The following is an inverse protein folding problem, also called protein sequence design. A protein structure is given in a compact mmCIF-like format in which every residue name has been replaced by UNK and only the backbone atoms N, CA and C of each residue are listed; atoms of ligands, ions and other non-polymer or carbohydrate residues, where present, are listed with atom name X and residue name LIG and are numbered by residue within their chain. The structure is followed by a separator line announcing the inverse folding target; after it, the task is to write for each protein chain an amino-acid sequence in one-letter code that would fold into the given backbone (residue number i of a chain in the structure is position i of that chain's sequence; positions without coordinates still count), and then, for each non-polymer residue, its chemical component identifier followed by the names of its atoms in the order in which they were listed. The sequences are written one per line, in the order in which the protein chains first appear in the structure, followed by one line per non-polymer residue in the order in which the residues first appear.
data_IF_386991606387
#
_entry.id   IF_386991606387
#
_cell.length_a   1.000
_cell.length_b   1.000
_cell.length_c   1.000
_cell.angle_alpha   90.00
_cell.angle_beta   90.00
_cell.angle_gamma   90.00
#
_symmetry.space_group_name_H-M   'P 1'
#
loop_
_entity.id
_entity.type
_entity.pdbx_description
1 polymer ?
#
# COMPACT_ATOMS: atom_id res chain seq x y z
N UNK A 1 26.72 -21.03 -37.61
CA UNK A 1 26.96 -21.37 -36.06
C UNK A 1 27.60 -19.89 -35.85
N UNK A 2 27.56 -18.83 -35.07
CA UNK A 2 28.30 -18.59 -34.30
C UNK A 2 27.37 -17.32 -33.21
N UNK A 3 27.48 -17.49 -31.95
CA UNK A 3 26.24 -16.66 -30.82
C UNK A 3 27.47 -15.18 -30.58
N UNK A 4 26.87 -13.88 -30.90
CA UNK A 4 27.39 -13.06 -30.36
C UNK A 4 26.29 -12.53 -29.18
N UNK A 5 26.35 -12.53 -28.25
CA UNK A 5 25.43 -12.29 -27.57
C UNK A 5 25.84 -10.34 -26.74
N UNK A 6 25.30 -9.20 -27.33
CA UNK A 6 25.74 -8.15 -26.73
C UNK A 6 25.19 -8.15 -25.34
N UNK A 7 26.40 -8.07 -24.35
CA UNK A 7 25.98 -7.16 -23.12
C UNK A 7 25.99 -5.90 -22.95
N UNK A 8 25.21 -4.99 -23.16
CA UNK A 8 24.67 -3.76 -23.05
C UNK A 8 24.80 -3.28 -21.49
N UNK A 9 26.62 -2.88 -21.44
CA UNK A 9 26.71 -2.21 -20.12
C UNK A 9 26.39 -0.78 -19.61
N UNK A 10 24.74 -0.42 -19.34
CA UNK A 10 24.84 0.80 -19.48
C UNK A 10 25.26 1.48 -18.27
N UNK A 11 26.01 2.57 -18.80
CA UNK A 11 26.65 3.73 -17.89
C UNK A 11 25.39 4.84 -17.71
N UNK A 12 25.05 4.91 -16.43
CA UNK A 12 24.33 6.19 -16.29
C UNK A 12 24.90 6.64 -14.42
N UNK A 13 25.83 7.20 -14.42
CA UNK A 13 26.79 7.51 -13.22
C UNK A 13 27.18 9.05 -12.95
N UNK A 14 26.21 9.64 -13.79
CA UNK A 14 26.81 11.22 -13.72
C UNK A 14 25.21 12.20 -13.54
N UNK A 15 24.22 11.52 -13.28
CA UNK A 15 23.02 12.65 -12.67
C UNK A 15 23.26 12.90 -10.90
N UNK A 16 23.76 13.94 -10.87
CA UNK A 16 23.20 14.15 -9.05
C UNK A 16 21.61 13.46 -8.08
N UNK A 17 20.38 13.89 -9.11
CA UNK A 17 19.16 13.34 -8.45
C UNK A 17 19.35 11.69 -8.96
N UNK A 18 20.08 11.37 -9.91
CA UNK A 18 20.16 9.81 -9.65
C UNK A 18 21.51 9.19 -8.62
N UNK A 19 21.89 9.23 -8.24
CA UNK A 19 23.43 9.43 -7.61
C UNK A 19 22.85 9.37 -6.24
N UNK A 20 22.12 10.74 -5.95
CA UNK A 20 21.34 10.72 -4.37
C UNK A 20 20.12 9.41 -4.05
N UNK A 21 19.65 9.30 -5.42
CA UNK A 21 18.53 8.31 -4.73
C UNK A 21 19.09 6.98 -5.07
N UNK A 22 20.34 6.55 -5.31
CA UNK A 22 21.49 5.66 -4.97
C UNK A 22 22.10 5.54 -3.64
N UNK A 23 22.67 7.31 -3.17
CA UNK A 23 23.53 7.03 -2.29
C UNK A 23 22.53 7.72 -1.01
N UNK A 24 21.52 7.71 -0.91
CA UNK A 24 20.78 8.80 0.45
C UNK A 24 20.96 7.14 1.56
N UNK A 25 22.30 6.09 1.14
CA UNK A 25 22.74 5.28 2.24
C UNK A 25 23.43 5.12 2.68
N UNK A 26 24.43 6.39 2.70
CA UNK A 26 25.39 6.60 3.22
C UNK A 26 26.12 8.57 3.14
N UNK A 27 26.16 8.61 4.68
CA UNK A 27 26.85 9.89 4.97
C UNK A 27 26.65 11.19 4.48
N UNK A 28 25.82 11.87 5.32
CA UNK A 28 25.57 13.31 5.17
C UNK A 28 26.47 14.07 6.44
N UNK A 29 27.40 15.03 6.54
CA UNK A 29 28.25 15.44 7.21
C UNK A 29 27.67 16.72 7.72
N UNK A 30 27.32 17.15 9.46
CA UNK A 30 26.61 18.29 9.54
C UNK A 30 27.32 19.41 9.57
N UNK A 31 26.55 20.93 9.10
CA UNK A 31 26.95 22.15 9.12
C UNK A 31 25.78 22.95 10.47
N UNK A 32 26.25 23.63 11.43
CA UNK A 32 25.99 24.34 12.40
C UNK A 32 24.93 25.17 12.11
N UNK A 33 23.63 25.36 12.73
CA UNK A 33 22.67 26.35 12.74
C UNK A 33 23.18 27.65 12.54
N UNK A 34 22.35 28.56 12.00
CA UNK A 34 22.17 29.91 12.58
C UNK A 34 21.14 30.47 13.33
N UNK A 35 21.45 31.12 14.50
CA UNK A 35 20.60 31.79 15.37
C UNK A 35 19.30 32.50 14.18
N UNK A 36 18.31 32.52 14.89
CA UNK A 36 17.22 33.68 14.29
C UNK A 36 17.13 35.17 15.45
N UNK A 37 17.72 35.85 14.80
CA UNK A 37 17.11 37.26 15.46
C UNK A 37 16.37 38.16 14.99
N UNK A 38 15.60 38.69 16.10
CA UNK A 38 15.15 39.92 16.24
C UNK A 38 13.46 40.33 15.89
N UNK A 39 12.86 40.93 17.22
CA UNK A 39 11.78 41.72 17.21
C UNK A 39 10.64 41.67 17.16
N UNK A 40 9.80 41.84 18.65
CA UNK A 40 8.45 42.03 18.82
C UNK A 40 8.29 43.85 18.80
N UNK A 41 6.75 44.12 18.38
CA UNK A 41 6.38 45.33 18.44
C UNK A 41 5.26 45.13 19.41
N UNK A 42 5.34 46.09 20.47
CA UNK A 42 4.58 47.11 21.40
C UNK A 42 3.31 46.73 21.33
N UNK A 43 2.41 47.18 22.45
CA UNK A 43 1.09 46.93 22.59
C UNK A 43 0.09 48.51 22.50
N UNK A 44 -0.35 49.18 21.78
CA UNK A 44 -1.27 50.28 21.89
C UNK A 44 -2.57 49.72 21.93
N UNK A 45 -3.14 50.61 22.70
CA UNK A 45 -4.83 50.52 23.13
C UNK A 45 -5.53 51.12 21.69
N UNK A 46 -6.45 51.05 21.57
CA UNK A 46 -7.75 51.28 21.52
C UNK A 46 -9.15 50.82 21.60
N UNK A 47 -9.85 51.59 22.20
CA UNK A 47 -11.10 51.23 22.59
C UNK A 47 -11.98 51.25 21.55
N UNK A 48 -12.90 50.19 21.28
CA UNK A 48 -14.15 50.01 20.86
C UNK A 48 -15.71 50.46 21.00
N UNK A 49 -16.49 51.62 20.81
CA UNK A 49 -17.72 51.59 21.35
C UNK A 49 -18.77 50.69 20.70
N UNK A 50 -19.68 50.19 21.80
CA UNK A 50 -21.11 49.53 21.38
C UNK A 50 -21.88 49.89 21.05
N UNK A 51 -22.21 48.78 20.01
CA UNK A 51 -23.36 49.19 18.84
C UNK A 51 -24.21 48.12 18.83
N UNK A 52 -25.45 48.13 18.82
CA UNK A 52 -26.50 47.74 18.97
C UNK A 52 -26.66 46.27 18.52
N UNK A 53 -27.34 44.52 18.60
CA UNK A 53 -27.51 43.78 18.37
C UNK A 53 -28.93 44.20 17.66
N UNK A 54 -29.01 43.75 15.99
CA UNK A 54 -30.25 43.05 15.10
C UNK A 54 -30.57 41.55 15.09
N UNK A 55 -31.83 41.89 15.10
CA UNK A 55 -32.43 40.32 15.40
C UNK A 55 -31.90 38.91 14.61
N UNK A 56 -31.96 37.76 14.82
CA UNK A 56 -31.74 37.02 13.97
C UNK A 56 -32.39 36.35 12.52
N UNK A 57 -31.51 36.79 11.49
CA UNK A 57 -32.54 36.78 10.31
C UNK A 57 -32.16 35.02 10.05
N UNK A 58 -33.67 34.88 9.36
CA UNK A 58 -33.91 33.23 9.03
C UNK A 58 -33.04 32.30 8.27
N UNK A 59 -32.27 31.64 8.26
CA UNK A 59 -31.34 30.48 7.39
C UNK A 59 -32.30 29.93 6.21
N UNK A 60 -31.55 30.41 5.09
CA UNK A 60 -32.42 29.93 4.10
C UNK A 60 -32.20 28.04 3.52
N UNK A 61 -33.49 27.82 3.52
CA UNK A 61 -33.68 26.15 3.10
C UNK A 61 -32.29 25.60 2.48
N UNK A 62 -31.91 24.47 2.90
CA UNK A 62 -31.33 23.31 2.16
C UNK A 62 -31.83 23.32 1.13
N UNK A 63 -31.44 23.32 -0.16
CA UNK A 63 -31.51 22.78 -1.44
C UNK A 63 -31.23 21.50 -1.63
N UNK A 64 -32.10 20.68 -1.73
CA UNK A 64 -31.92 18.87 -1.94
C UNK A 64 -31.59 18.93 -2.95
N UNK A 65 -29.77 17.74 -2.33
CA UNK A 65 -29.13 17.07 -3.27
C UNK A 65 -29.20 16.29 -3.83
N UNK A 66 -28.60 16.45 -4.96
CA UNK A 66 -29.63 16.01 -6.40
C UNK A 66 -28.87 14.41 -6.14
N UNK A 67 -30.48 13.35 -6.18
CA UNK A 67 -30.02 11.94 -5.96
C UNK A 67 -29.24 11.53 -6.72
N UNK A 68 -28.31 10.55 -6.42
CA UNK A 68 -27.78 9.82 -6.44
C UNK A 68 -27.83 8.81 -7.92
N UNK A 69 -26.97 9.21 -8.98
CA UNK A 69 -27.40 7.88 -10.23
C UNK A 69 -26.74 6.31 -9.27
N UNK A 70 -27.70 5.54 -9.75
CA UNK A 70 -27.63 4.43 -9.18
C UNK A 70 -26.43 3.95 -9.55
N UNK A 71 -25.67 3.12 -8.65
CA UNK A 71 -24.11 2.45 -8.73
C UNK A 71 -24.84 1.10 -9.45
N UNK A 72 -23.75 1.10 -10.92
CA UNK A 72 -23.79 -0.51 -11.22
C UNK A 72 -23.84 -1.26 -10.51
N UNK A 73 -25.44 -2.90 -11.13
CA UNK A 73 -25.33 -3.42 -9.78
C UNK A 73 -24.10 -4.08 -9.57
N UNK A 74 -23.64 -4.06 -8.61
CA UNK A 74 -22.24 -4.68 -8.16
C UNK A 74 -22.60 -6.32 -7.91
N UNK A 75 -21.66 -7.27 -8.57
CA UNK A 75 -22.12 -8.69 -8.53
C UNK A 75 -21.29 -9.20 -7.07
N UNK A 76 -21.81 -8.75 -6.33
CA UNK A 76 -21.27 -9.41 -4.86
C UNK A 76 -20.88 -10.60 -4.86
N UNK A 77 -19.82 -10.76 -4.66
CA UNK A 77 -18.68 -11.89 -4.88
C UNK A 77 -19.60 -13.48 -4.41
N UNK A 78 -19.95 -14.11 -4.70
CA UNK A 78 -21.06 -15.60 -4.41
C UNK A 78 -20.12 -15.95 -2.92
N UNK A 79 -20.99 -17.02 -1.99
CA UNK A 79 -20.31 -17.90 -1.13
C UNK A 79 -19.46 -18.43 -2.32
N UNK A 80 -18.54 -19.32 -1.74
CA UNK A 80 -18.25 -20.77 -2.35
C UNK A 80 -18.81 -21.82 -2.31
N UNK A 81 -19.16 -22.35 -3.59
CA UNK A 81 -19.77 -23.88 -3.74
C UNK A 81 -19.23 -24.90 -2.58
N UNK A 82 -20.04 -26.08 -2.51
CA UNK A 82 -19.67 -26.66 -1.59
C UNK A 82 -18.26 -27.50 -2.33
N UNK A 83 -18.05 -27.82 -3.20
CA UNK A 83 -17.12 -28.12 -3.88
C UNK A 83 -15.80 -27.54 -3.79
N UNK A 84 -15.71 -26.13 -4.24
CA UNK A 84 -15.15 -24.80 -4.08
C UNK A 84 -14.47 -24.91 -2.72
N UNK A 85 -15.86 -24.88 -1.43
CA UNK A 85 -15.21 -25.29 0.11
C UNK A 85 -14.70 -26.53 0.28
N UNK A 86 -14.51 -27.63 -0.58
CA UNK A 86 -14.00 -28.64 0.18
C UNK A 86 -12.43 -28.85 -0.57
N UNK A 87 -12.40 -28.38 -1.46
CA UNK A 87 -10.32 -28.07 -2.19
C UNK A 87 -10.04 -26.94 -1.10
N UNK A 88 -10.42 -26.33 -0.63
CA UNK A 88 -9.52 -25.12 0.15
C UNK A 88 -10.03 -25.63 1.35
N UNK A 89 -10.61 -26.37 2.18
CA UNK A 89 -10.74 -27.18 3.44
C UNK A 89 -9.52 -28.37 3.19
N UNK A 90 -9.20 -29.06 2.18
CA UNK A 90 -8.31 -30.18 1.50
C UNK A 90 -6.92 -29.39 1.42
N UNK A 91 -6.63 -28.09 0.98
CA UNK A 91 -5.13 -27.37 1.14
C UNK A 91 -5.14 -27.05 2.60
N UNK A 92 -5.89 -26.69 3.38
CA UNK A 92 -5.90 -25.70 4.49
C UNK A 92 -5.30 -27.37 5.72
N UNK A 93 -6.01 -28.18 5.38
CA UNK A 93 -5.70 -29.24 5.90
C UNK A 93 -4.18 -29.73 5.63
N UNK A 94 -3.62 -29.59 4.24
CA UNK A 94 -2.00 -29.59 3.73
C UNK A 94 -1.10 -28.97 4.68
N UNK A 95 -1.60 -27.40 4.64
CA UNK A 95 -0.94 -26.34 5.26
C UNK A 95 -0.30 -26.28 6.83
N UNK A 96 -1.18 -27.08 7.15
CA UNK A 96 -1.45 -27.70 8.65
C UNK A 96 0.37 -28.61 9.38
N UNK A 97 0.44 -29.41 7.99
CA UNK A 97 1.80 -30.13 7.98
C UNK A 97 3.45 -29.64 7.86
N UNK A 98 2.99 -28.19 7.06
CA UNK A 98 4.31 -27.81 6.47
C UNK A 98 4.74 -26.80 7.32
N UNK A 99 6.10 -27.54 7.13
CA UNK A 99 7.33 -26.29 7.85
C UNK A 99 7.50 -25.15 7.56
N UNK A 100 7.39 -23.77 8.22
CA UNK A 100 7.70 -22.68 7.98
C UNK A 100 9.46 -22.81 7.05
N UNK A 101 10.52 -23.31 7.84
CA UNK A 101 11.61 -23.11 6.86
C UNK A 101 11.90 -23.79 5.64
N UNK A 102 10.81 -24.59 5.41
CA UNK A 102 10.77 -25.50 4.11
C UNK A 102 10.25 -24.45 2.84
N UNK A 103 9.04 -24.17 3.71
CA UNK A 103 8.51 -22.51 3.06
C UNK A 103 9.51 -21.25 2.30
N UNK A 104 10.16 -21.22 3.42
CA UNK A 104 11.00 -20.12 3.08
C UNK A 104 12.04 -20.25 2.37
N UNK A 105 12.64 -21.48 2.26
CA UNK A 105 13.57 -22.25 1.16
C UNK A 105 13.19 -22.00 -0.29
N UNK A 106 11.73 -22.53 -0.45
CA UNK A 106 11.29 -22.92 -1.49
C UNK A 106 11.21 -21.22 -1.76
N UNK A 107 10.46 -20.27 -1.27
CA UNK A 107 10.55 -19.35 -1.78
C UNK A 107 11.76 -18.79 -2.52
N UNK A 108 12.99 -18.51 -1.23
CA UNK A 108 14.33 -18.50 -2.07
C UNK A 108 14.95 -18.75 -2.62
N UNK A 109 14.44 -20.14 -2.67
CA UNK A 109 15.03 -21.07 -4.63
C UNK A 109 14.55 -20.63 -5.40
N UNK A 110 13.09 -20.33 -5.52
CA UNK A 110 12.08 -20.65 -6.79
C UNK A 110 11.71 -19.20 -7.21
N UNK A 111 11.74 -17.89 -6.22
CA UNK A 111 10.97 -16.76 -6.56
C UNK A 111 12.35 -15.58 -6.52
N UNK A 112 13.00 -16.03 -5.37
CA UNK A 112 13.62 -14.39 -5.11
C UNK A 112 14.03 -13.82 -6.33
N UNK A 113 14.83 -14.73 -7.43
CA UNK A 113 15.04 -14.01 -9.13
C UNK A 113 13.97 -14.73 -9.96
N UNK A 114 13.06 -14.94 -9.83
CA UNK A 114 12.48 -15.39 -10.64
C UNK A 114 11.00 -13.76 -11.07
N UNK A 115 12.25 -13.80 -12.81
CA UNK A 115 11.18 -13.11 -13.65
C UNK A 115 10.36 -13.55 -14.64
N UNK A 116 9.43 -13.33 -14.88
CA UNK A 116 8.09 -14.33 -15.57
C UNK A 116 8.33 -13.76 -16.93
N UNK A 117 8.55 -14.65 -18.05
CA UNK A 117 9.18 -14.78 -19.52
C UNK A 117 7.81 -13.87 -20.20
N UNK A 118 8.46 -13.08 -20.95
CA UNK A 118 7.72 -12.06 -21.89
C UNK A 118 6.99 -10.99 -21.74
N UNK A 119 7.57 -10.58 -20.42
CA UNK A 119 6.90 -9.05 -19.97
C UNK A 119 8.40 -8.01 -20.20
N UNK A 120 7.67 -6.67 -20.67
CA UNK A 120 8.44 -5.68 -21.15
C UNK A 120 8.34 -4.88 -19.71
N UNK A 121 9.15 -3.96 -19.40
CA UNK A 121 9.20 -2.44 -18.49
C UNK A 121 10.08 -1.27 -19.10
N UNK A 122 9.40 -1.58 -20.50
CA UNK A 122 9.90 0.01 -21.15
C UNK A 122 8.77 1.40 -20.40
N UNK A 123 8.08 0.91 -20.21
CA UNK A 123 7.14 2.43 -20.05
C UNK A 123 8.10 3.38 -18.56
N UNK A 124 8.23 1.80 -17.63
CA UNK A 124 8.91 2.94 -16.83
C UNK A 124 10.59 3.16 -16.78
N UNK A 125 11.03 2.71 -18.36
CA UNK A 125 12.69 3.57 -18.41
C UNK A 125 12.73 4.46 -19.42
N UNK A 126 12.10 5.23 -19.69
CA UNK A 126 12.11 6.18 -20.72
C UNK A 126 11.88 6.92 -20.41
N UNK A 127 12.42 8.35 -20.73
CA UNK A 127 12.55 9.34 -20.84
C UNK A 127 12.09 10.18 -19.24
N UNK A 128 10.91 10.76 -19.27
CA UNK A 128 10.32 11.72 -18.27
C UNK A 128 10.45 10.51 -16.85
N UNK A 129 10.32 9.56 -17.16
CA UNK A 129 9.68 7.98 -16.53
C UNK A 129 10.26 7.93 -15.54
N UNK A 130 11.79 7.66 -15.77
CA UNK A 130 13.02 7.58 -15.05
C UNK A 130 12.84 8.38 -13.74
N UNK A 131 12.16 9.22 -13.41
CA UNK A 131 12.04 10.22 -12.27
C UNK A 131 10.44 9.53 -11.14
N UNK A 132 10.09 9.14 -11.73
CA UNK A 132 8.38 8.20 -11.82
C UNK A 132 8.50 6.83 -10.37
N UNK A 133 10.07 6.22 -9.98
CA UNK A 133 9.89 5.54 -9.26
C UNK A 133 10.34 5.80 -7.82
N UNK A 134 9.89 5.50 -7.07
CA UNK A 134 10.48 5.64 -5.16
C UNK A 134 11.86 4.55 -5.43
N UNK A 135 11.93 3.39 -6.21
CA UNK A 135 12.65 2.15 -5.88
C UNK A 135 12.89 1.64 -7.31
N UNK A 136 14.51 1.98 -7.99
CA UNK A 136 14.62 1.46 -9.17
C UNK A 136 15.12 0.29 -9.18
N UNK A 137 14.90 -1.12 -7.54
CA UNK A 137 14.81 -2.13 -7.97
C UNK A 137 13.28 -2.95 -8.62
N UNK A 138 12.51 -2.08 -8.27
CA UNK A 138 10.47 -2.07 -8.72
C UNK A 138 10.44 -1.76 -9.87
N UNK A 139 10.25 -2.46 -10.57
CA UNK A 139 9.84 -2.20 -11.99
C UNK A 139 8.63 -1.76 -12.68
N UNK A 140 7.70 -1.19 -13.36
CA UNK A 140 6.85 -1.42 -13.47
C UNK A 140 6.65 -2.04 -15.11
N UNK A 141 5.29 -2.85 -14.89
CA UNK A 141 5.26 -3.96 -16.20
C UNK A 141 4.16 -3.46 -17.11
N UNK A 142 4.83 -3.45 -18.12
CA UNK A 142 4.04 -2.75 -18.98
C UNK A 142 2.58 -3.22 -19.80
N UNK A 143 2.32 -4.64 -19.53
CA UNK A 143 1.00 -5.44 -20.06
C UNK A 143 0.03 -4.89 -18.80
N UNK A 144 0.49 -4.83 -17.40
CA UNK A 144 -0.50 -4.75 -16.66
C UNK A 144 -0.91 -2.88 -15.65
N UNK A 145 0.31 -2.08 -16.24
CA UNK A 145 0.09 -1.26 -15.96
C UNK A 145 -0.86 -0.30 -15.65
N UNK A 146 -1.05 0.31 -15.04
CA UNK A 146 -2.25 1.84 -14.87
C UNK A 146 -2.00 2.90 -16.34
N UNK A 147 -2.81 3.01 -17.20
CA UNK A 147 -2.60 4.00 -18.09
C UNK A 147 -3.58 5.48 -17.70
N UNK A 148 -2.58 6.38 -17.31
CA UNK A 148 -3.63 7.64 -16.74
C UNK A 148 -4.55 8.16 -17.88
N UNK A 149 -5.65 7.75 -17.59
CA UNK A 149 -6.36 7.74 -19.08
C UNK A 149 -6.57 9.72 -19.08
N UNK A 150 -7.73 10.17 -20.15
CA UNK A 150 -7.35 11.34 -20.79
C UNK A 150 -6.12 11.94 -20.56
N UNK A 151 -4.83 11.32 -20.57
CA UNK A 151 -3.52 11.97 -20.69
C UNK A 151 -2.67 11.76 -22.58
N UNK A 152 -2.06 12.62 -23.09
CA UNK A 152 -1.03 12.22 -23.89
C UNK A 152 -0.09 10.89 -23.57
N UNK A 153 0.20 9.90 -24.38
CA UNK A 153 0.91 9.16 -24.45
C UNK A 153 2.47 9.50 -23.49
N UNK A 154 2.56 10.57 -24.19
CA UNK A 154 4.22 10.88 -23.72
C UNK A 154 4.26 11.48 -21.92
N UNK A 155 2.66 11.30 -21.12
CA UNK A 155 2.61 11.35 -19.72
C UNK A 155 1.45 10.71 -18.83
N UNK A 156 1.10 9.83 -20.10
CA UNK A 156 -0.06 8.33 -19.28
C UNK A 156 0.73 7.62 -18.33
N UNK A 157 2.42 7.93 -17.94
CA UNK A 157 2.50 6.80 -17.07
C UNK A 157 2.06 7.04 -15.47
N UNK A 158 2.24 6.05 -14.65
CA UNK A 158 2.24 6.20 -13.05
C UNK A 158 2.82 4.96 -13.02
N UNK A 159 3.78 5.09 -11.88
CA UNK A 159 3.76 3.37 -11.30
C UNK A 159 3.16 2.72 -10.70
N UNK A 160 2.02 2.45 -11.35
CA UNK A 160 1.30 1.29 -10.60
C UNK A 160 0.67 -0.01 -11.74
N UNK A 161 0.44 -1.13 -10.99
CA UNK A 161 -0.12 -2.14 -11.94
C UNK A 161 -1.74 -2.94 -11.59
N UNK A 162 -2.25 -2.91 -12.41
CA UNK A 162 -3.46 -3.87 -12.42
C UNK A 162 -3.18 -4.99 -11.46
N UNK A 163 -3.58 -5.16 -10.40
CA UNK A 163 -3.37 -6.79 -9.55
C UNK A 163 -5.10 -7.62 -9.22
N UNK A 164 -5.11 -8.40 -9.55
CA UNK A 164 -6.21 -9.18 -9.09
C UNK A 164 -6.62 -10.81 -9.53
N UNK A 165 -7.90 -11.35 -9.11
CA UNK A 165 -7.99 -12.85 -9.89
C UNK A 165 -8.81 -12.22 -10.82
N UNK A 166 -9.21 -13.22 -12.00
CA UNK A 166 -9.76 -13.67 -13.26
C UNK A 166 -10.98 -13.90 -12.95
N UNK A 167 -11.15 -14.40 -11.69
CA UNK A 167 -12.41 -14.75 -11.41
C UNK A 167 -13.98 -13.62 -11.38
N UNK A 168 -15.32 -14.06 -11.70
CA UNK A 168 -16.12 -12.89 -11.80
C UNK A 168 -16.89 -12.54 -10.64
N UNK A 169 -16.79 -10.97 -10.26
CA UNK A 169 -17.45 -10.18 -9.12
C UNK A 169 -15.87 -10.26 -8.38
N UNK A 170 -14.41 -10.94 -8.57
CA UNK A 170 -13.08 -10.59 -7.84
C UNK A 170 -12.74 -9.05 -7.65
N UNK A 171 -12.41 -8.72 -6.35
CA UNK A 171 -12.10 -7.09 -6.04
C UNK A 171 -11.03 -7.26 -7.30
N UNK A 172 -10.88 -5.80 -7.81
CA UNK A 172 -9.70 -5.58 -8.60
C UNK A 172 -9.14 -4.69 -8.37
N UNK A 173 -7.83 -4.34 -7.99
CA UNK A 173 -6.61 -3.78 -7.27
C UNK A 173 -6.21 -3.01 -8.06
N UNK A 174 -5.89 -1.78 -7.76
CA UNK A 174 -4.42 -0.86 -8.11
C UNK A 174 -3.48 -1.25 -7.41
N UNK A 175 -2.39 -1.78 -7.34
CA UNK A 175 -1.14 -2.06 -6.32
C UNK A 175 -0.01 -0.95 -6.97
N UNK A 176 0.06 0.23 -6.44
CA UNK A 176 1.06 1.07 -6.85
C UNK A 176 2.34 1.26 -5.53
N UNK A 177 3.25 1.97 -5.89
CA UNK A 177 4.25 2.77 -4.89
C UNK A 177 3.56 3.61 -4.13
N UNK A 178 3.99 3.99 -3.06
CA UNK A 178 3.38 5.52 -2.49
C UNK A 178 3.81 6.56 -3.37
N UNK A 179 2.80 7.55 -2.96
CA UNK A 179 3.13 8.67 -3.57
C UNK A 179 3.91 10.10 -3.52
N UNK A 180 4.84 10.46 -4.26
CA UNK A 180 6.08 11.39 -3.82
C UNK A 180 5.14 12.59 -4.35
N UNK A 181 6.32 13.77 -3.82
CA UNK A 181 5.79 15.05 -4.29
C UNK A 181 5.70 15.35 -6.36
N UNK A 182 6.35 14.49 -6.99
CA UNK A 182 6.93 14.58 -8.21
C UNK A 182 4.91 13.89 -8.73
N UNK A 183 4.63 12.71 -7.88
CA UNK A 183 3.93 11.97 -8.42
C UNK A 183 2.75 11.69 -7.63
N UNK A 184 2.22 12.68 -6.69
CA UNK A 184 1.12 12.86 -6.19
C UNK A 184 -0.01 13.53 -7.25
N UNK A 185 0.18 14.15 -7.74
CA UNK A 185 -0.87 14.74 -9.14
C UNK A 185 -1.35 13.38 -9.86
N UNK A 186 -0.44 12.67 -10.46
CA UNK A 186 -0.34 10.96 -11.27
C UNK A 186 -1.21 10.09 -10.21
N UNK A 187 -1.12 10.46 -8.99
CA UNK A 187 -1.82 9.76 -8.31
C UNK A 187 -3.79 9.96 -8.13
N UNK A 188 -3.76 11.29 -7.88
CA UNK A 188 -4.95 11.24 -7.91
C UNK A 188 -5.92 11.47 -9.02
N UNK A 189 -5.50 12.09 -10.12
CA UNK A 189 -5.80 11.92 -11.19
C UNK A 189 -6.01 10.31 -11.79
N UNK A 190 -4.93 9.29 -11.46
CA UNK A 190 -5.84 7.68 -11.24
C UNK A 190 -6.77 7.66 -10.47
N UNK A 191 -6.86 7.87 -8.91
CA UNK A 191 -7.82 7.91 -8.57
C UNK A 191 -9.34 8.44 -9.02
N UNK A 192 -8.77 9.27 -9.72
CA UNK A 192 -10.22 10.08 -10.04
C UNK A 192 -10.65 9.50 -11.21
N UNK A 193 -9.67 9.25 -12.09
CA UNK A 193 -10.42 8.60 -13.17
C UNK A 193 -10.19 7.21 -13.68
N UNK A 194 -9.87 6.48 -12.88
CA UNK A 194 -10.49 5.01 -12.23
C UNK A 194 -11.65 4.91 -11.52
N UNK A 195 -12.38 5.99 -11.34
CA UNK A 195 -13.08 6.60 -10.00
C UNK A 195 -13.04 5.35 -8.98
N UNK A 196 -11.68 5.04 -8.40
CA UNK A 196 -11.62 4.00 -7.35
C UNK A 196 -12.51 4.47 -5.77
N UNK A 197 -12.86 3.75 -5.14
CA UNK A 197 -13.76 3.67 -4.35
C UNK A 197 -13.16 3.68 -3.29
N UNK A 198 -12.03 3.20 -2.81
CA UNK A 198 -10.85 3.10 -1.71
C UNK A 198 -9.63 3.20 -2.03
N UNK A 199 -8.85 4.10 -0.84
CA UNK A 199 -7.52 3.55 -1.00
C UNK A 199 -7.15 3.20 0.39
N UNK A 200 -6.31 2.25 0.75
CA UNK A 200 -5.36 1.31 1.74
C UNK A 200 -4.36 1.76 1.82
N UNK A 201 -3.77 2.36 2.33
CA UNK A 201 -2.16 2.66 2.72
C UNK A 201 -1.58 2.07 3.91
N UNK A 202 -0.85 1.11 3.01
CA UNK A 202 -0.24 0.24 4.66
C UNK A 202 1.08 0.65 4.58
N UNK A 203 1.25 1.42 4.98
CA UNK A 203 2.62 2.36 5.61
C UNK A 203 2.38 3.75 5.78
N UNK A 204 3.32 3.55 7.63
CA UNK A 204 3.43 5.59 7.23
C UNK A 204 4.03 6.24 6.57
N UNK A 205 4.13 7.63 7.06
CA UNK A 205 4.95 8.54 5.76
C UNK A 205 6.40 8.61 6.17
N UNK A 206 6.48 8.31 7.80
CA UNK A 206 8.33 7.80 8.15
C UNK A 206 8.46 6.06 8.49
N UNK A 207 9.30 5.44 8.44
CA UNK A 207 9.63 4.88 9.11
C UNK A 207 11.21 4.29 9.56
N UNK A 208 10.87 3.74 10.95
CA UNK A 208 12.57 4.02 11.41
C UNK A 208 13.48 2.67 10.52
N UNK A 209 14.23 2.57 9.55
CA UNK A 209 15.14 1.43 9.24
C UNK A 209 16.38 0.46 9.88
N UNK A 210 16.92 1.69 11.04
CA UNK A 210 17.84 1.50 11.96
C UNK A 210 18.25 2.45 12.98
N UNK A 211 18.13 2.45 14.31
CA UNK A 211 18.32 3.08 15.83
C UNK A 211 18.46 4.24 15.25
N UNK A 212 18.74 5.42 14.27
CA UNK A 212 18.56 6.85 14.02
C UNK A 212 18.21 7.25 12.99
N UNK A 213 17.72 6.88 11.87
CA UNK A 213 17.62 7.35 10.62
C UNK A 213 15.93 7.09 10.08
N UNK A 214 15.03 8.18 10.45
CA UNK A 214 13.49 7.67 9.70
C UNK A 214 13.85 8.14 8.19
N UNK A 215 13.37 6.84 7.92
CA UNK A 215 13.41 7.14 6.17
C UNK A 215 11.86 7.54 5.30
N UNK A 216 11.77 8.33 4.65
CA UNK A 216 10.29 8.70 4.06
C UNK A 216 9.87 7.53 3.27
N UNK A 217 8.96 6.67 3.60
CA UNK A 217 8.28 5.83 2.94
C UNK A 217 7.16 6.52 2.30
N UNK A 218 6.36 7.74 2.37
CA UNK A 218 5.61 7.83 1.51
C UNK A 218 5.44 9.30 1.95
N UNK A 219 4.93 10.13 1.10
CA UNK A 219 4.80 11.59 1.02
C UNK A 219 3.51 11.91 1.62
N UNK A 220 2.88 13.11 2.54
CA UNK A 220 2.05 13.67 2.53
C UNK A 220 0.76 14.12 1.24
N UNK A 221 0.34 13.30 0.70
CA UNK A 221 -0.56 13.25 -0.21
C UNK A 221 -1.66 13.59 -0.49
N UNK A 222 -2.38 13.28 1.13
CA UNK A 222 -3.58 14.03 1.27
C UNK A 222 -3.64 14.63 2.91
N UNK A 223 -4.75 15.53 2.64
CA UNK A 223 -4.95 15.98 4.32
C UNK A 223 -5.37 15.81 5.28
N UNK A 224 -4.94 15.78 6.69
CA UNK A 224 -5.11 14.77 7.53
C UNK A 224 -6.26 15.26 8.74
N UNK A 225 -6.84 16.32 8.26
CA UNK A 225 -7.59 17.05 9.59
C UNK A 225 -8.56 17.06 8.71
N UNK A 226 -10.31 17.19 9.60
CA UNK A 226 -11.02 17.56 8.90
C UNK A 226 -11.39 18.51 8.09
N UNK A 227 -12.29 18.42 7.30
CA UNK A 227 -12.49 19.81 6.01
C UNK A 227 -11.15 20.63 5.68
N UNK A 228 -9.75 19.74 5.73
CA UNK A 228 -8.46 20.42 5.22
C UNK A 228 -9.01 19.85 3.90
N UNK A 229 -8.14 21.16 3.33
CA UNK A 229 -7.80 20.58 1.57
C UNK A 229 -6.34 21.17 1.26
N UNK A 230 -6.24 20.28 0.38
CA UNK A 230 -4.89 19.99 -0.28
C UNK A 230 -4.93 20.52 -1.90
N UNK A 231 -4.43 21.64 -2.71
CA UNK A 231 -4.52 21.50 -3.56
C UNK A 231 -3.20 20.86 -4.76
N UNK A 232 -3.57 19.71 -5.43
CA UNK A 232 -2.63 18.94 -6.17
C UNK A 232 -2.42 19.33 -7.66
N UNK A 233 -1.99 20.09 -8.34
CA UNK A 233 -2.31 20.31 -10.23
C UNK A 233 -3.79 20.50 -10.19
N UNK A 234 -4.06 20.03 -11.06
CA UNK A 234 -5.57 19.90 -11.28
C UNK A 234 -6.95 19.86 -10.45
N UNK A 235 -6.51 19.27 -9.48
CA UNK A 235 -7.06 18.27 -8.25
C UNK A 235 -6.96 19.20 -6.92
N UNK A 236 -8.48 19.05 -6.38
CA UNK A 236 -8.43 19.57 -4.93
C UNK A 236 -9.19 18.16 -4.16
N UNK A 237 -8.28 17.96 -3.35
CA UNK A 237 -8.01 17.00 -2.50
C UNK A 237 -9.07 17.29 -1.24
N UNK A 238 -9.71 17.26 -0.71
CA UNK A 238 -10.48 17.24 0.68
C UNK A 238 -10.80 15.88 1.57
N UNK A 239 -9.88 16.05 2.94
CA UNK A 239 -10.64 15.25 3.79
C UNK A 239 -11.77 15.77 4.80
N UNK A 240 -12.57 14.82 4.29
CA UNK A 240 -13.87 14.71 4.82
C UNK A 240 -13.47 13.89 6.47
N UNK A 241 -14.51 14.13 6.78
CA UNK A 241 -14.83 13.30 8.75
C UNK A 241 -14.36 11.76 8.95
N UNK A 242 -13.66 11.30 9.80
CA UNK A 242 -13.13 10.14 10.10
C UNK A 242 -14.19 9.14 10.03
N UNK A 243 -14.42 7.67 9.28
CA UNK A 243 -15.49 6.84 9.87
C UNK A 243 -14.99 6.17 10.87
N UNK A 244 -16.28 6.26 11.84
CA UNK A 244 -16.81 5.84 13.02
C UNK A 244 -16.06 4.54 12.70
N UNK A 245 -16.62 3.73 12.33
CA UNK A 245 -16.15 2.20 12.08
C UNK A 245 -15.67 2.05 10.73
N UNK A 246 -15.11 0.80 10.11
CA UNK A 246 -14.31 -0.08 11.30
C UNK A 246 -13.33 0.27 12.23
N UNK A 247 -13.46 -0.25 13.76
CA UNK A 247 -12.31 0.15 14.46
C UNK A 247 -11.02 -1.14 14.62
N UNK A 248 -10.23 -0.18 13.98
CA UNK A 248 -8.93 -1.28 13.93
C UNK A 248 -7.59 -0.63 14.70
N UNK A 249 -6.99 -1.43 15.49
CA UNK A 249 -5.78 -0.55 15.59
C UNK A 249 -5.42 -0.64 14.70
N UNK A 250 -4.69 0.94 15.46
CA UNK A 250 -3.20 1.67 14.12
C UNK A 250 -3.56 2.04 12.60
N UNK A 251 -5.55 1.57 12.90
CA UNK A 251 -5.88 2.12 11.17
C UNK A 251 -6.56 3.63 11.54
N UNK A 252 -6.60 4.45 10.51
CA UNK A 252 -7.27 5.86 10.65
C UNK A 252 -8.14 5.85 9.58
N UNK A 253 -9.59 5.68 9.23
CA UNK A 253 -10.56 5.54 7.86
C UNK A 253 -11.17 7.02 8.00
N UNK A 254 -11.35 7.25 6.70
CA UNK A 254 -12.18 8.74 6.68
C UNK A 254 -12.22 8.70 4.80
N UNK A 255 -13.37 9.71 5.18
CA UNK A 255 -13.64 9.73 3.56
C UNK A 255 -12.51 10.81 3.12
N UNK A 256 -12.06 10.79 1.72
CA UNK A 256 -11.77 11.81 0.86
C UNK A 256 -12.50 11.95 -0.09
N UNK A 257 -12.42 13.37 -0.55
CA UNK A 257 -13.09 13.84 -1.54
C UNK A 257 -12.33 14.84 -2.43
N UNK A 258 -12.66 13.97 -4.08
CA UNK A 258 -11.25 15.05 -5.25
C UNK A 258 -12.26 15.53 -5.85
N UNK A 259 -11.87 16.41 -6.08
CA UNK A 259 -12.81 17.64 -7.22
C UNK A 259 -11.39 18.04 -7.87
N UNK A 260 -12.18 18.06 -9.42
CA UNK A 260 -10.97 18.20 -10.54
C UNK A 260 -11.92 19.69 -11.34
N UNK A 261 -11.94 20.74 -11.36
CA UNK A 261 -12.53 21.70 -12.21
C UNK A 261 -14.30 21.88 -11.92
N UNK A 262 -14.91 21.97 -12.89
CA UNK A 262 -16.21 21.85 -12.97
C UNK A 262 -17.04 20.69 -13.19
N UNK A 263 -15.94 19.10 -12.91
CA UNK A 263 -16.20 17.89 -12.83
C UNK A 263 -17.22 17.85 -11.66
N UNK A 264 -17.84 16.28 -11.84
CA UNK A 264 -18.33 15.97 -10.67
C UNK A 264 -17.40 15.67 -9.34
N UNK A 265 -17.24 15.89 -7.82
CA UNK A 265 -16.26 15.43 -7.22
C UNK A 265 -16.66 13.76 -7.32
N UNK A 266 -15.53 13.19 -6.81
CA UNK A 266 -15.33 11.72 -6.60
C UNK A 266 -15.03 11.24 -5.35
N UNK A 267 -15.94 10.82 -4.57
CA UNK A 267 -15.56 10.28 -3.15
C UNK A 267 -15.10 9.11 -2.76
N UNK A 268 -14.00 9.07 -2.29
CA UNK A 268 -13.63 7.66 -1.99
C UNK A 268 -13.13 6.94 -0.30
N UNK A 269 -13.07 5.95 0.19
CA UNK A 269 -12.87 6.26 1.71
C UNK A 269 -11.22 5.88 1.25
N UNK A 270 -10.47 6.19 2.87
CA UNK A 270 -8.81 6.06 2.73
C UNK A 270 -8.99 5.10 3.89
N UNK A 271 -8.38 4.52 4.05
CA UNK A 271 -7.84 4.14 5.57
C UNK A 271 -6.17 3.98 5.38
N UNK A 272 -5.71 4.70 6.42
CA UNK A 272 -4.05 4.77 7.06
C UNK A 272 -3.86 3.86 8.31
N UNK A 273 -3.11 2.52 7.60
CA UNK A 273 -2.83 1.53 8.80
C UNK A 273 -1.21 1.18 8.67
N UNK A 274 -1.14 1.85 10.21
CA UNK A 274 0.83 2.24 10.65
C UNK A 274 0.71 0.01 11.30
N UNK A 275 0.01 -0.24 11.86
CA UNK A 275 0.13 -1.82 12.17
C UNK A 275 1.41 -2.76 11.28
N UNK A 276 1.96 -2.58 10.12
CA UNK A 276 2.33 -3.49 9.22
C UNK A 276 3.98 -2.97 9.17
N UNK A 277 4.63 -3.43 10.02
CA UNK A 277 6.29 -2.60 9.76
C UNK A 277 6.87 -3.66 8.13
N UNK A 278 7.20 -1.99 7.15
CA UNK A 278 8.13 -2.67 5.94
C UNK A 278 9.02 -4.10 6.19
N UNK A 279 10.34 -4.29 6.87
CA UNK A 279 11.08 -5.70 7.08
C UNK A 279 10.58 -6.75 7.56
N UNK A 280 9.47 -6.37 8.20
CA UNK A 280 8.37 -7.68 8.76
C UNK A 280 7.26 -8.12 8.51
N UNK A 281 6.69 -8.76 9.16
CA UNK A 281 5.33 -9.28 9.25
C UNK A 281 4.88 -9.20 10.33
N UNK A 282 3.37 -8.54 10.18
CA UNK A 282 2.48 -8.91 12.13
C UNK A 282 2.79 -10.09 11.84
N UNK A 283 2.72 -10.62 13.56
CA UNK A 283 2.00 -11.96 14.12
C UNK A 283 1.11 -12.58 14.34
N UNK A 284 0.05 -11.61 14.27
CA UNK A 284 -1.22 -11.47 14.43
C UNK A 284 -1.88 -11.40 13.41
N UNK A 285 -2.82 -12.26 12.54
CA UNK A 285 -3.88 -11.73 11.04
C UNK A 285 -5.29 -10.32 11.57
N UNK A 286 -5.73 -10.83 12.65
CA UNK A 286 -7.06 -9.99 13.09
C UNK A 286 -7.11 -8.56 12.49
N UNK A 287 -6.12 -7.98 12.38
CA UNK A 287 -5.87 -6.36 11.77
C UNK A 287 -5.90 -6.14 10.34
N UNK A 288 -4.81 -7.08 9.39
CA UNK A 288 -5.21 -7.38 8.29
C UNK A 288 -6.54 -7.98 7.57
N UNK A 289 -7.04 -9.02 8.20
CA UNK A 289 -8.40 -9.51 8.29
C UNK A 289 -9.66 -8.46 8.47
N UNK A 290 -9.45 -7.57 9.26
CA UNK A 290 -10.61 -6.70 9.49
C UNK A 290 -10.54 -5.46 7.98
N UNK A 291 -9.13 -5.49 7.80
CA UNK A 291 -8.88 -4.37 6.90
C UNK A 291 -9.44 -5.13 5.25
N UNK A 292 -9.27 -6.53 5.36
CA UNK A 292 -9.91 -7.20 4.56
C UNK A 292 -11.14 -7.15 4.01
N UNK A 293 -11.74 -7.55 5.13
CA UNK A 293 -13.30 -7.23 4.94
C UNK A 293 -13.65 -6.16 4.89
N UNK A 294 -13.48 -5.65 5.13
CA UNK A 294 -13.88 -3.91 5.31
C UNK A 294 -13.54 -3.62 3.58
N UNK A 295 -12.41 -4.02 2.72
CA UNK A 295 -12.73 -3.39 1.22
C UNK A 295 -13.41 -4.62 0.71
N UNK A 296 -13.47 -6.13 1.27
CA UNK A 296 -14.71 -6.11 0.39
C UNK A 296 -16.33 -6.04 0.23
N UNK A 297 -16.18 -5.65 1.65
CA UNK A 297 -17.74 -4.90 1.65
C UNK A 297 -17.85 -3.28 1.16
N UNK A 298 -16.99 -2.97 0.69
CA UNK A 298 -16.99 -1.23 0.63
C UNK A 298 -16.55 -0.88 -0.42
N UNK A 299 -15.78 -1.79 -1.28
CA UNK A 299 -15.11 -1.78 -2.66
C UNK A 299 -16.52 -1.17 -3.70
N UNK A 300 -17.92 -1.90 -3.67
CA UNK A 300 -18.73 -1.56 -4.80
C UNK A 300 -18.42 -1.98 -6.17
N UNK A 301 -18.06 -3.17 -6.34
CA UNK A 301 -17.61 -3.26 -7.68
C UNK A 301 -16.83 -2.14 -8.43
N UNK A 302 -15.82 -0.83 -7.42
CA UNK A 302 -15.36 -0.20 -7.93
C UNK A 302 -13.17 -0.26 -7.86
N UNK A 303 -12.98 0.02 -8.40
CA UNK A 303 -11.41 -0.08 -8.59
C UNK A 303 -10.51 0.07 -6.38
N UNK A 304 -9.98 -1.00 -6.06
CA UNK A 304 -9.19 -0.50 -4.74
C UNK A 304 -7.79 -0.39 -5.05
N UNK A 305 -7.57 0.90 -4.85
CA UNK A 305 -6.03 1.46 -4.80
C UNK A 305 -5.66 1.04 -3.11
N UNK A 306 -4.22 -0.06 -3.95
CA UNK A 306 -3.67 -0.32 -2.86
C UNK A 306 -2.28 0.19 -2.37
N UNK A 307 -1.36 0.81 -1.86
CA UNK A 307 -0.21 1.44 -1.53
C UNK A 307 0.55 0.50 -0.07
N UNK A 308 1.88 0.75 -0.40
CA UNK A 308 2.94 0.50 0.60
C UNK A 308 3.67 1.43 0.00
N UNK A 309 5.36 1.52 0.36
CA UNK A 309 6.18 2.13 -0.13
C UNK A 309 6.89 2.24 -1.21
N UNK A 310 7.41 0.92 -1.77
CA UNK A 310 7.39 0.57 -3.41
C UNK A 310 6.10 -0.17 -4.11
N UNK A 311 5.09 -0.62 -3.09
CA UNK A 311 3.74 -1.05 -3.70
C UNK A 311 4.13 -2.56 -3.97
N UNK A 312 5.25 -3.40 -3.49
CA UNK A 312 5.55 -4.76 -4.21
C UNK A 312 5.64 -5.80 -2.44
N UNK A 313 5.93 -4.87 -1.26
CA UNK A 313 5.96 -5.90 -0.16
C UNK A 313 3.92 -6.33 0.02
N UNK A 314 3.74 -5.06 1.64
CA UNK A 314 2.72 -5.21 2.23
C UNK A 314 1.56 -5.61 1.76
N UNK A 315 1.66 -4.24 0.41
CA UNK A 315 0.24 -4.22 -0.69
C UNK A 315 -0.09 -4.90 -1.57
N UNK A 316 1.18 -5.77 -2.49
CA UNK A 316 0.73 -6.90 -3.38
C UNK A 316 0.85 -7.98 -2.50
N UNK A 317 1.46 -8.12 -1.20
CA UNK A 317 0.64 -9.39 0.03
C UNK A 317 -1.23 -9.45 0.12
N UNK A 318 -1.31 -8.09 0.27
CA UNK A 318 -2.69 -7.74 0.77
C UNK A 318 -3.12 -8.23 -0.47
N UNK A 319 -3.53 -7.20 -1.52
CA UNK A 319 -3.82 -7.97 -3.61
C UNK A 319 -3.86 -9.22 -3.74
N UNK A 320 -2.49 -10.37 -3.11
CA UNK A 320 -2.90 -11.80 -3.26
C UNK A 320 -3.70 -12.42 -2.28
N UNK A 321 -4.12 -11.81 -1.68
CA UNK A 321 -5.66 -13.07 -0.43
C UNK A 321 -6.26 -13.28 -1.37
N UNK A 322 -7.19 -12.42 -1.74
CA UNK A 322 -8.35 -12.61 -3.01
C UNK A 322 -8.20 -13.76 -4.24
N UNK A 323 -6.97 -13.30 -4.96
CA UNK A 323 -6.25 -14.17 -6.10
C UNK A 323 -6.11 -15.65 -5.36
N UNK A 324 -5.45 -15.87 -4.50
CA UNK A 324 -4.80 -17.05 -3.53
C UNK A 324 -6.55 -17.84 -3.12
N UNK A 325 -7.40 -17.09 -2.45
CA UNK A 325 -8.50 -18.01 -2.12
C UNK A 325 -9.21 -18.58 -3.52
N UNK A 326 -9.15 -17.69 -4.76
CA UNK A 326 -9.98 -18.14 -6.00
C UNK A 326 -8.96 -18.87 -6.95
N UNK A 327 -7.63 -19.17 -6.36
CA UNK A 327 -6.85 -20.01 -7.53
C UNK A 327 -7.09 -21.16 -6.59
N UNK A 328 -6.94 -21.43 -5.36
CA UNK A 328 -7.12 -22.63 -4.58
C UNK A 328 -8.68 -23.24 -4.46
N UNK A 329 -9.56 -22.50 -4.83
CA UNK A 329 -10.72 -22.31 -4.72
C UNK A 329 -11.30 -23.77 -6.15
N UNK A 330 -10.45 -23.13 -7.05
CA UNK A 330 -10.64 -23.56 -8.41
C UNK A 330 -9.34 -24.95 -8.37
N UNK A 331 -8.32 -25.00 -7.11
CA UNK A 331 -7.51 -26.23 -7.09
C UNK A 331 -6.71 -26.68 -6.31
N UNK A 332 -7.14 -27.70 -5.42
CA UNK A 332 -6.83 -27.97 -4.25
C UNK A 332 -5.47 -28.07 -3.94
N UNK A 333 -4.41 -28.44 -5.40
CA UNK A 333 -2.98 -29.05 -5.10
C UNK A 333 -2.80 -27.48 -5.29
N UNK A 334 -3.28 -26.25 -5.58
CA UNK A 334 -2.56 -25.13 -5.77
C UNK A 334 -1.38 -25.06 -4.76
N UNK A 335 0.22 -24.66 -5.07
CA UNK A 335 1.17 -24.64 -4.42
C UNK A 335 1.03 -22.78 -4.56
N UNK A 336 1.37 -22.18 -3.36
CA UNK A 336 1.17 -20.77 -3.13
C UNK A 336 2.57 -20.10 -3.97
N UNK A 337 4.11 -20.67 -4.41
CA UNK A 337 4.81 -20.26 -4.88
C UNK A 337 4.34 -19.79 -6.18
N UNK A 338 3.29 -20.98 -6.72
CA UNK A 338 2.94 -20.94 -8.09
C UNK A 338 2.12 -19.40 -8.18
N UNK A 339 1.05 -19.32 -6.52
CA UNK A 339 0.28 -18.09 -6.78
C UNK A 339 1.31 -16.92 -7.00
N UNK A 340 2.38 -16.84 -6.03
CA UNK A 340 3.47 -15.50 -6.30
C UNK A 340 3.78 -15.42 -7.76
N UNK A 341 4.14 -16.54 -8.40
CA UNK A 341 4.79 -16.40 -9.53
C UNK A 341 3.94 -16.09 -10.70
N UNK A 342 2.32 -15.90 -10.26
CA UNK A 342 0.92 -15.34 -11.19
C UNK A 342 1.26 -14.05 -11.09
N UNK A 343 1.58 -13.56 -9.75
CA UNK A 343 1.30 -12.24 -9.09
C UNK A 343 2.77 -11.24 -9.80
N UNK A 344 3.46 -12.21 -9.55
CA UNK A 344 4.58 -11.50 -10.43
C UNK A 344 4.74 -11.43 -11.59
N UNK A 345 3.73 -12.00 -12.72
CA UNK A 345 3.11 -11.01 -13.92
C UNK A 345 2.45 -10.10 -13.94
N UNK A 346 2.11 -10.04 -12.82
CA UNK A 346 0.83 -8.26 -12.10
C UNK A 346 1.45 -7.25 -12.24
N UNK A 347 2.59 -7.73 -11.04
CA UNK A 347 3.26 -6.77 -10.34
C UNK A 347 5.01 -6.62 -9.84
N UNK A 348 5.85 -6.16 -10.43
CA UNK A 348 7.02 -6.74 -10.62
C UNK A 348 7.37 -6.58 -8.90
N UNK A 349 8.38 -8.17 -9.02
CA UNK A 349 8.60 -8.00 -7.60
C UNK A 349 7.19 -8.43 -6.16
N UNK A 350 6.25 -8.80 -6.59
CA UNK A 350 4.83 -8.95 -5.72
C UNK A 350 6.33 -9.72 -4.69
N UNK A 351 5.24 -9.50 -3.16
CA UNK A 351 5.90 -10.29 -2.40
C UNK A 351 7.34 -10.32 -2.16
N UNK A 352 8.03 -9.78 -1.64
CA UNK A 352 9.53 -9.19 -1.34
C UNK A 352 10.36 -10.39 -0.95
N UNK A 353 10.17 -10.68 0.36
CA UNK A 353 10.56 -11.73 1.93
C UNK A 353 9.84 -12.77 1.86
N UNK A 354 10.49 -13.83 2.41
CA UNK A 354 9.74 -14.82 2.93
C UNK A 354 9.04 -15.14 4.06
N UNK A 355 9.06 -13.58 5.19
CA UNK A 355 8.69 -13.48 5.94
C UNK A 355 6.87 -13.19 5.30
N UNK A 356 7.17 -12.11 4.60
CA UNK A 356 5.57 -12.00 3.53
C UNK A 356 5.08 -13.24 3.18
N UNK A 357 5.56 -13.68 2.48
CA UNK A 357 4.80 -14.99 1.96
C UNK A 357 4.73 -16.11 2.97
N UNK A 358 5.15 -16.62 4.30
CA UNK A 358 5.00 -17.25 5.10
C UNK A 358 3.51 -16.37 5.95
N UNK A 359 3.69 -14.91 5.78
CA UNK A 359 2.71 -14.50 5.99
C UNK A 359 0.71 -14.48 5.57
N UNK A 360 1.72 -14.38 4.29
CA UNK A 360 0.44 -14.59 2.82
C UNK A 360 -0.67 -16.15 3.24
N UNK A 361 0.32 -17.17 3.84
CA UNK A 361 -0.07 -18.34 3.67
C UNK A 361 -1.42 -18.42 4.99
N UNK A 362 -0.68 -17.82 6.06
CA UNK A 362 -1.60 -17.61 7.63
C UNK A 362 -2.93 -16.64 7.19
N UNK A 363 -2.57 -15.82 6.37
CA UNK A 363 -3.90 -14.69 5.56
C UNK A 363 -4.84 -15.26 4.84
N UNK A 364 -4.26 -16.17 4.07
CA UNK A 364 -5.62 -17.08 3.14
C UNK A 364 -6.09 -18.07 4.06
N UNK A 365 -5.14 -18.34 4.58
CA UNK A 365 -5.68 -19.37 5.94
C UNK A 365 -7.24 -19.12 6.87
N UNK A 366 -6.77 -18.23 7.40
CA UNK A 366 -7.79 -16.96 8.17
C UNK A 366 -9.23 -16.36 6.67
N UNK A 367 -8.98 -16.04 5.99
CA UNK A 367 -9.66 -15.77 5.20
C UNK A 367 -10.61 -16.97 4.79
N UNK A 368 -10.07 -18.26 4.65
CA UNK A 368 -11.06 -19.26 4.43
C UNK A 368 -11.29 -19.73 5.76
N UNK A 369 -10.79 -19.47 7.11
CA UNK A 369 -11.54 -19.44 8.16
C UNK A 369 -13.07 -18.62 8.33
N UNK A 370 -12.72 -17.69 8.16
CA UNK A 370 -13.65 -16.24 8.01
C UNK A 370 -15.27 -16.60 7.10
N UNK A 371 -14.81 -16.97 5.85
CA UNK A 371 -15.95 -17.65 4.64
C UNK A 371 -16.22 -18.57 5.10
N UNK A 372 -16.38 -19.50 6.28
CA UNK A 372 -16.70 -20.81 6.54
C UNK A 372 -15.88 -21.70 5.54
N UNK A 373 -15.19 -21.67 4.95
CA UNK A 373 -14.43 -22.63 4.47
C UNK A 373 -13.28 -23.44 5.04
N UNK A 374 -13.17 -22.91 5.57
CA UNK A 374 -12.05 -24.00 6.38
C UNK A 374 -12.18 -23.91 8.22
N UNK A 375 -11.82 -25.06 8.77
CA UNK A 375 -12.03 -25.30 10.40
C UNK A 375 -10.96 -24.30 11.02
N UNK A 376 -11.22 -23.69 12.48
CA UNK A 376 -10.03 -23.07 12.86
C UNK A 376 -8.98 -24.17 13.55
N UNK A 377 -8.00 -23.44 13.75
CA UNK A 377 -6.37 -24.76 13.19
C UNK A 377 -5.82 -24.54 14.52
N UNK A 378 -6.12 -24.72 15.41
CA UNK A 378 -5.57 -24.14 17.22
C UNK A 378 -4.02 -24.90 17.18
N UNK A 379 -4.49 -26.46 16.46
CA UNK A 379 -3.83 -27.78 16.50
C UNK A 379 -2.46 -27.24 15.72
N UNK A 380 -2.27 -26.35 14.84
CA UNK A 380 -1.68 -26.18 13.65
C UNK A 380 -0.03 -26.09 13.72
N UNK A 381 0.86 -26.99 13.65
CA UNK A 381 2.21 -26.72 13.59
C UNK A 381 2.91 -25.80 12.60
N UNK A 382 2.20 -25.28 11.51
CA UNK A 382 2.55 -24.67 10.26
C UNK A 382 2.20 -22.93 11.46
N UNK A 383 1.43 -23.02 11.87
CA UNK A 383 1.11 -21.33 12.77
C UNK A 383 1.70 -21.31 13.94
N UNK A 384 1.76 -22.88 14.92
CA UNK A 384 3.18 -22.51 15.92
C UNK A 384 4.08 -21.72 15.26
N UNK A 385 4.69 -22.52 14.58
CA UNK A 385 6.20 -21.92 13.49
C UNK A 385 6.52 -20.91 12.93
N UNK A 386 5.46 -20.23 12.71
CA UNK A 386 5.03 -18.51 11.96
C UNK A 386 5.43 -17.73 13.37
N UNK A 387 4.42 -18.22 14.16
CA UNK A 387 4.31 -17.28 15.11
C UNK A 387 5.49 -17.03 15.95
N UNK A 388 6.21 -18.32 15.89
CA UNK A 388 7.75 -18.22 16.92
C UNK A 388 8.55 -17.77 15.94
N UNK A 389 8.76 -18.25 14.01
CA UNK A 389 9.38 -17.06 13.59
C UNK A 389 9.48 -15.82 13.60
N UNK A 390 8.00 -14.94 13.96
CA UNK A 390 7.74 -13.75 13.26
C UNK A 390 8.44 -12.59 14.56
N UNK A 391 7.56 -13.79 15.74
CA UNK A 391 7.97 -13.06 17.07
C UNK A 391 9.38 -12.62 17.09
N UNK A 392 10.46 -13.94 16.93
CA UNK A 392 11.78 -13.85 16.66
C UNK A 392 12.26 -12.70 15.99
N UNK A 393 11.73 -12.71 14.52
CA UNK A 393 12.29 -11.45 13.41
C UNK A 393 11.94 -10.19 13.67
N UNK A 394 10.64 -10.01 14.17
CA UNK A 394 10.09 -8.63 14.61
C UNK A 394 11.13 -8.03 16.24
N UNK A 395 10.97 -8.69 16.28
CA UNK A 395 11.73 -8.49 18.04
C UNK A 395 13.12 -8.13 17.44
N UNK A 396 14.06 -8.75 17.11
CA UNK A 396 15.34 -8.14 15.90
C UNK A 396 15.12 -7.01 15.18
N UNK A 397 13.84 -6.80 14.25
CA UNK A 397 13.19 -5.94 13.67
C UNK A 397 13.32 -4.89 14.48
N UNK A 398 12.72 -4.96 16.02
CA UNK A 398 12.25 -3.94 16.84
C UNK A 398 13.73 -3.55 16.95
N UNK A 399 14.58 -4.40 18.12
CA UNK A 399 15.96 -4.16 18.32
C UNK A 399 17.43 -3.42 17.38
N UNK A 400 16.74 -3.25 16.43
CA UNK A 400 17.53 -2.65 15.58
C UNK A 400 17.49 -1.10 15.81
N UNK A 401 16.06 -1.48 16.01
CA UNK A 401 15.39 0.39 16.14
C UNK A 401 16.07 0.77 17.32
N UNK A 402 16.05 0.08 18.65
CA UNK A 402 16.27 0.76 20.10
C UNK A 402 17.97 0.93 20.15
N UNK A 403 18.20 2.03 20.43
CA UNK A 403 19.77 2.39 21.06
C UNK A 403 20.20 0.89 21.51
N UNK A 404 21.31 0.61 21.56
CA UNK A 404 22.15 -0.46 23.05
C UNK A 404 22.39 0.51 23.92
N UNK A 405 21.98 -0.13 24.98
CA UNK A 405 22.65 0.78 26.56
C UNK A 405 23.97 1.19 25.98
N UNK A 406 24.33 1.97 26.03
CA UNK A 406 25.76 3.02 26.51
C UNK A 406 26.25 2.18 27.56
N UNK A 407 26.98 1.44 27.58
CA UNK A 407 28.17 0.68 28.32
C UNK A 407 29.02 2.14 29.45
N UNK A 408 28.39 2.29 30.35
CA UNK A 408 28.91 3.13 31.17
C UNK A 408 30.39 2.58 31.44
N UNK A 409 31.07 2.72 31.26
CA UNK A 409 32.82 2.36 31.29
C UNK A 409 33.95 2.88 31.01
N UNK A 410 34.23 4.17 30.90
CA UNK A 410 35.37 4.48 31.05
C UNK A 410 35.52 6.15 30.85
N UNK A 411 35.37 6.93 31.75
CA UNK A 411 35.35 8.43 32.21
C UNK A 411 35.90 8.69 33.21
N UNK A 412 37.09 7.93 34.01
CA UNK A 412 37.52 8.38 35.30
C UNK A 412 39.21 8.25 34.50
N UNK A 413 39.31 9.84 34.36
CA UNK A 413 40.89 10.20 34.84
C UNK A 413 41.16 11.07 35.85
#
# INVERSE_FOLDING_TARGET
MDNNGQRSAYYIDNDPRYVARRGALSMYVSLPPQRPDERAPSQSQNQEPTRAQPEPARAPAAQPVPERAPAPAVVAERPPTKEEAARMQSWAKKLHGLSCKKLSKEFEKENKRYLPPGLTTVACKTGRNLYKWRNAEVLCIDQTRVVLKKRGSDVDFIHANWMGSPAPGAVKYICTQAPFKETQEDFWHMCYTERASLVLMLCDFTEGSSGYVETEKCFRYFPQRPNETMKVGAYTVTARERLAQPVVADAVFRAIEIKCKDQPPVVLQHCLFRGWPESCAPVETDRVMQLWRWVKTHHAGRPVVVHSSTGSGRAATFCTIDYAIHRIAGDKHTKMIDVVKDLRRQRHAAIRSDVQFLYLHLLVLDAMVMEKAAKPYSASKFVAEYKKYTQNHTARCILRVLPKPVEESSWYL
#
